data_IF_582183183470
#
_entry.id   IF_582183183470
#
_cell.length_a   1.000
_cell.length_b   1.000
_cell.length_c   1.000
_cell.angle_alpha   90.00
_cell.angle_beta   90.00
_cell.angle_gamma   90.00
#
_symmetry.space_group_name_H-M   'P 1'
#
loop_
_entity.id
_entity.type
_entity.pdbx_description
1 polymer ?
#
# COMPACT_ATOMS: atom_id res chain seq x y z
N UNK A 1 2.61 8.23 -9.69
CA UNK A 1 1.34 8.14 -8.79
C UNK A 1 1.67 8.90 -7.24
N UNK A 2 2.89 9.13 -6.52
CA UNK A 2 3.00 9.84 -5.39
C UNK A 2 2.69 10.96 -5.27
N UNK A 3 2.24 11.86 -6.05
CA UNK A 3 2.08 13.22 -6.25
C UNK A 3 1.06 13.44 -5.95
N UNK A 4 -0.04 12.44 -6.28
CA UNK A 4 -1.48 12.68 -5.91
C UNK A 4 -2.35 11.51 -4.95
N UNK A 5 -0.82 11.35 -3.90
CA UNK A 5 -1.48 10.78 -2.61
C UNK A 5 -2.15 11.46 -1.87
N UNK A 6 -2.36 12.83 -1.87
CA UNK A 6 -3.00 13.46 -0.88
C UNK A 6 -2.32 13.56 0.59
N UNK A 7 -2.77 14.68 1.22
CA UNK A 7 -1.65 14.59 2.70
C UNK A 7 -1.59 12.92 3.25
N UNK A 8 -3.45 12.49 3.36
CA UNK A 8 -3.67 11.42 4.41
C UNK A 8 -3.44 10.16 3.79
N UNK A 9 -2.57 9.92 1.84
CA UNK A 9 -1.79 8.62 1.68
C UNK A 9 -0.68 8.97 1.84
N UNK A 10 0.14 10.18 1.20
CA UNK A 10 1.44 10.09 2.33
C UNK A 10 1.26 9.89 3.67
N UNK A 11 0.71 10.14 4.98
CA UNK A 11 0.62 9.92 5.91
C UNK A 11 0.54 8.16 6.07
N UNK A 12 -0.65 7.36 5.23
CA UNK A 12 -0.13 5.64 5.39
C UNK A 12 0.58 5.41 4.82
N UNK A 13 1.53 5.97 3.97
CA UNK A 13 2.69 5.65 3.61
C UNK A 13 4.01 5.69 4.78
N UNK A 14 3.89 7.03 5.00
CA UNK A 14 4.59 6.93 6.68
C UNK A 14 4.68 5.97 7.50
N UNK A 15 3.15 5.62 7.76
CA UNK A 15 3.05 4.57 8.70
C UNK A 15 3.03 3.01 8.32
N UNK A 16 3.23 2.55 7.44
CA UNK A 16 3.27 1.79 6.47
C UNK A 16 4.90 1.50 6.57
N UNK A 17 6.14 2.23 6.43
CA UNK A 17 7.29 2.15 6.75
C UNK A 17 7.75 2.26 7.65
N UNK A 18 7.42 2.73 8.12
CA UNK A 18 7.41 2.85 10.03
C UNK A 18 6.90 1.79 10.34
N UNK A 19 5.98 0.98 10.30
CA UNK A 19 5.54 -0.74 10.68
C UNK A 19 6.69 -1.47 10.24
N UNK A 20 6.24 -1.75 9.33
CA UNK A 20 7.98 -2.58 8.43
C UNK A 20 9.22 -2.39 9.36
N UNK A 21 9.77 -1.20 9.48
CA UNK A 21 10.66 -0.58 10.05
C UNK A 21 11.11 -1.27 11.43
N UNK A 22 9.56 -1.19 12.09
CA UNK A 22 10.22 -1.32 13.68
C UNK A 22 9.51 -2.76 13.59
N UNK A 23 9.29 -3.85 12.92
CA UNK A 23 9.28 -5.25 12.75
C UNK A 23 10.54 -5.68 11.90
N UNK A 24 11.01 -5.03 11.37
CA UNK A 24 12.65 -5.42 11.05
C UNK A 24 13.75 -5.28 11.98
N UNK A 25 13.25 -4.37 12.84
CA UNK A 25 14.49 -4.62 13.90
C UNK A 25 14.50 -5.92 14.95
N UNK A 26 13.23 -6.80 14.79
CA UNK A 26 12.66 -7.85 15.78
C UNK A 26 13.20 -9.02 15.26
N UNK A 27 12.76 -9.03 13.55
CA UNK A 27 13.12 -9.92 11.96
C UNK A 27 13.07 -9.67 10.81
N UNK A 28 13.80 -9.39 10.66
CA UNK A 28 13.50 -8.87 9.07
C UNK A 28 12.88 -9.80 8.26
N UNK A 29 12.87 -11.20 8.76
CA UNK A 29 12.62 -11.97 7.23
C UNK A 29 10.79 -12.06 7.76
N UNK A 30 10.16 -11.56 8.74
CA UNK A 30 8.99 -11.33 9.00
C UNK A 30 8.39 -9.89 8.05
N UNK A 31 9.65 -8.80 8.30
CA UNK A 31 9.21 -7.75 8.13
C UNK A 31 8.99 -7.72 6.34
N UNK A 32 9.72 -8.38 5.52
CA UNK A 32 9.62 -8.65 4.20
C UNK A 32 8.51 -9.68 4.02
N UNK A 33 7.84 -10.66 4.47
CA UNK A 33 6.77 -11.26 4.66
C UNK A 33 5.89 -10.13 4.61
N UNK A 34 5.53 -9.21 5.73
CA UNK A 34 4.70 -8.54 5.88
C UNK A 34 4.58 -7.76 4.39
N UNK A 35 5.51 -7.22 3.76
CA UNK A 35 5.94 -6.11 3.06
C UNK A 35 5.41 -6.51 1.73
N UNK A 36 5.36 -8.01 1.34
CA UNK A 36 5.03 -8.24 0.24
C UNK A 36 3.34 -8.75 0.45
N UNK A 37 2.90 -8.83 1.88
CA UNK A 37 1.30 -8.84 1.95
C UNK A 37 1.01 -7.42 1.89
N UNK A 38 1.18 -6.06 2.00
CA UNK A 38 1.27 -5.12 2.27
C UNK A 38 1.14 -4.53 0.46
N UNK A 39 1.90 -5.19 0.04
CA UNK A 39 2.24 -4.93 -1.79
C UNK A 39 1.09 -5.53 -2.61
N UNK A 40 1.22 -6.79 -2.49
CA UNK A 40 -0.07 -7.54 -2.68
C UNK A 40 -1.72 -6.68 -2.81
N UNK A 41 -1.57 -6.64 -1.30
CA UNK A 41 -2.98 -6.06 -0.83
C UNK A 41 -3.06 -4.61 -1.45
N UNK A 42 -2.16 -3.94 -1.43
CA UNK A 42 -2.21 -2.32 -2.62
C UNK A 42 -2.67 -2.79 -4.38
N UNK A 43 -2.13 -3.75 -4.83
CA UNK A 43 -2.54 -3.90 -6.32
C UNK A 43 -3.62 -4.57 -5.95
N UNK A 44 -4.10 -5.02 -5.52
CA UNK A 44 -5.61 -6.02 -5.30
C UNK A 44 -6.36 -4.89 -5.09
N UNK A 45 -6.12 -3.75 -4.05
CA UNK A 45 -7.16 -2.64 -3.83
C UNK A 45 -6.95 -1.74 -5.28
N UNK A 46 -6.03 -1.33 -6.06
CA UNK A 46 -5.94 -0.55 -7.11
C UNK A 46 -6.96 -1.90 -8.16
N UNK A 47 -6.87 -2.88 -8.09
CA UNK A 47 -7.16 -3.48 -9.61
C UNK A 47 -8.97 -3.45 -9.43
N UNK A 48 -8.96 -3.52 -7.96
CA UNK A 48 -10.53 -3.17 -7.56
C UNK A 48 -11.33 -1.98 -7.84
N UNK A 49 -10.69 -0.96 -7.43
CA UNK A 49 -10.80 0.56 -7.42
C UNK A 49 -11.26 0.88 -8.97
N UNK A 50 -9.98 0.28 -10.11
CA UNK A 50 -9.90 0.70 -11.04
C UNK A 50 -10.60 -0.48 -12.31
N UNK A 51 -11.07 -1.07 -11.67
CA UNK A 51 -12.44 -1.84 -12.13
C UNK A 51 -13.80 -1.23 -11.55
N UNK A 52 -14.27 -1.00 -10.84
CA UNK A 52 -15.22 -0.35 -10.56
C UNK A 52 -14.87 1.10 -11.28
N UNK A 53 -14.09 1.71 -11.32
CA UNK A 53 -14.34 3.15 -11.97
C UNK A 53 -14.52 3.06 -13.30
N UNK A 54 -13.81 1.78 -14.07
CA UNK A 54 -14.03 1.33 -15.49
C UNK A 54 -15.50 1.30 -15.36
N UNK A 55 -16.39 0.24 -14.66
CA UNK A 55 -17.50 -0.01 -14.84
C UNK A 55 -18.73 1.33 -14.71
N UNK A 56 -18.18 3.05 -14.23
CA UNK A 56 -18.84 3.99 -14.03
C UNK A 56 -18.30 4.78 -15.49
N UNK A 57 -18.01 4.15 -16.03
CA UNK A 57 -17.41 5.03 -17.32
C UNK A 57 -16.12 6.03 -17.60
N UNK A 58 -16.02 6.05 -16.21
CA UNK A 58 -14.09 6.93 -16.29
C UNK A 58 -13.11 6.99 -16.54
N UNK A 59 -12.92 5.53 -17.04
CA UNK A 59 -11.88 4.90 -18.24
C UNK A 59 -12.17 4.28 -19.28
#
# INVERSE_FOLDING_TARGET
>A
MLQNLGPLGIAGLVLVLAGIGLIAYVSPLIAIGIALVLGGLGLVVKALVSGLLQSFGMF
#
